data_IF_946596337836
#
_entry.id   IF_946596337836
#
_cell.length_a   1.000
_cell.length_b   1.000
_cell.length_c   1.000
_cell.angle_alpha   90.00
_cell.angle_beta   90.00
_cell.angle_gamma   90.00
#
_symmetry.space_group_name_H-M   'P 1'
#
loop_
_entity.id
_entity.type
_entity.pdbx_description
1 polymer ?
#
# COMPACT_ATOMS: atom_id res chain seq x y z
N UNK A 1 -0.44 -12.09 2.71
CA UNK A 1 -0.45 -11.30 1.66
C UNK A 1 0.90 -11.20 1.30
N UNK A 2 1.53 -11.59 0.51
CA UNK A 2 3.00 -11.48 -0.23
C UNK A 2 2.77 -9.80 -0.81
N UNK A 3 4.11 -9.13 -0.44
CA UNK A 3 4.16 -7.71 -0.63
C UNK A 3 3.92 -7.22 -2.41
N UNK A 4 4.38 -8.22 -3.27
CA UNK A 4 4.41 -8.01 -4.90
C UNK A 4 3.21 -8.30 -4.87
N UNK A 5 2.44 -8.84 -3.92
CA UNK A 5 0.64 -8.76 -5.07
C UNK A 5 0.03 -7.65 -4.22
N UNK A 6 0.47 -7.44 -3.19
CA UNK A 6 0.17 -5.76 -2.93
C UNK A 6 0.38 -4.33 -3.89
N UNK A 7 1.48 -4.58 -4.32
CA UNK A 7 2.13 -3.55 -5.03
C UNK A 7 1.90 -3.85 -6.72
N UNK A 8 1.31 -4.71 -6.97
CA UNK A 8 0.66 -4.97 -8.45
C UNK A 8 -0.89 -4.38 -8.03
N UNK A 9 -1.07 -4.47 -6.77
CA UNK A 9 -3.16 -3.67 -6.49
C UNK A 9 -2.58 -2.11 -6.56
N UNK A 10 -1.73 -2.01 -6.16
CA UNK A 10 -1.26 -0.20 -5.56
C UNK A 10 -0.07 0.52 -6.23
N UNK A 11 -0.35 -0.18 -7.84
CA UNK A 11 0.74 0.52 -8.71
C UNK A 11 0.82 1.81 -8.59
N UNK A 12 -0.76 2.12 -9.41
CA UNK A 12 -0.44 3.64 -9.58
C UNK A 12 -0.94 4.71 -8.18
N UNK A 13 -0.52 3.65 -6.98
CA UNK A 13 -1.28 4.30 -6.06
C UNK A 13 0.22 4.81 -5.02
N UNK A 14 1.16 4.38 -5.64
CA UNK A 14 2.81 4.83 -5.09
C UNK A 14 3.25 6.29 -5.05
N UNK A 15 3.23 7.02 -4.18
CA UNK A 15 3.74 8.51 -4.25
C UNK A 15 5.00 8.56 -4.10
N UNK A 16 5.84 7.86 -3.60
CA UNK A 16 7.44 7.96 -2.70
C UNK A 16 7.99 6.57 -2.10
N UNK A 17 9.15 6.61 -2.34
CA UNK A 17 9.78 5.52 -1.85
C UNK A 17 10.41 6.09 -0.72
N UNK A 18 10.36 5.73 0.70
CA UNK A 18 11.04 5.95 1.87
C UNK A 18 12.10 4.99 2.05
N UNK A 19 13.25 5.44 2.77
CA UNK A 19 14.04 4.42 3.15
C UNK A 19 13.53 3.17 3.88
N UNK A 20 12.72 3.56 5.14
CA UNK A 20 11.81 2.30 5.64
C UNK A 20 10.97 1.49 5.17
N UNK A 21 9.99 2.36 4.36
CA UNK A 21 8.67 2.49 4.29
C UNK A 21 8.29 2.95 3.19
N UNK A 22 7.33 2.43 2.05
CA UNK A 22 6.97 3.34 0.93
C UNK A 22 5.71 4.38 1.62
N UNK A 23 5.87 4.73 0.37
CA UNK A 23 4.51 5.98 0.93
C UNK A 23 3.52 5.93 -0.35
N UNK A 24 2.34 5.11 0.08
CA UNK A 24 0.93 5.24 -1.16
C UNK A 24 0.26 6.22 -0.60
N UNK A 25 -0.59 6.56 -1.71
CA UNK A 25 -1.78 7.88 -1.32
C UNK A 25 -3.31 7.46 -2.36
N UNK A 26 -4.10 8.02 -1.83
CA UNK A 26 -5.50 7.86 -2.89
C UNK A 26 -5.42 9.31 -3.25
N UNK A 27 -4.65 10.51 -3.13
CA UNK A 27 -5.46 11.81 -3.69
C UNK A 27 -5.59 11.99 -2.62
N UNK A 28 -6.21 11.46 -1.29
CA UNK A 28 -7.00 12.69 -0.21
C UNK A 28 -6.00 12.07 0.97
N UNK A 29 -5.22 11.35 1.06
CA UNK A 29 -4.54 10.93 2.26
C UNK A 29 -3.46 9.79 1.77
N UNK A 30 -2.46 10.33 2.56
CA UNK A 30 -1.14 9.58 2.40
C UNK A 30 -0.97 8.14 3.30
N UNK A 31 -0.62 6.86 3.07
CA UNK A 31 -0.47 5.52 4.04
C UNK A 31 1.12 4.90 3.63
N UNK A 32 1.37 4.96 4.67
CA UNK A 32 2.35 3.67 5.07
C UNK A 32 2.40 2.38 4.36
N UNK A 33 3.02 2.22 3.51
CA UNK A 33 3.11 0.33 2.73
C UNK A 33 4.32 0.01 3.26
N UNK A 34 4.68 -1.44 4.33
CA UNK A 34 5.20 -1.66 4.63
C UNK A 34 6.10 -2.39 3.36
N UNK A 35 7.60 -2.71 3.69
CA UNK A 35 8.33 -3.14 2.94
C UNK A 35 9.05 -4.97 3.04
N UNK A 36 7.95 -5.09 4.07
CA UNK A 36 7.98 -6.81 4.69
C UNK A 36 7.79 -7.47 3.11
N UNK A 37 8.38 -8.62 3.58
CA UNK A 37 8.54 -9.60 2.11
C UNK A 37 6.82 -10.15 2.26
N UNK A 38 6.23 -10.59 3.76
CA UNK A 38 5.11 -11.06 3.94
C UNK A 38 4.55 -9.92 4.58
N UNK A 39 3.28 -9.73 4.23
CA UNK A 39 2.35 -8.43 4.94
C UNK A 39 1.32 -9.40 5.80
N UNK A 40 1.07 -8.90 6.62
CA UNK A 40 -0.62 -9.34 7.78
C UNK A 40 -1.70 -9.32 6.64
N UNK A 41 -2.59 -10.20 6.24
CA UNK A 41 -3.28 -10.04 4.85
C UNK A 41 -4.79 -8.97 5.55
N UNK A 42 -4.76 -8.96 6.78
CA UNK A 42 -5.84 -8.46 7.53
C UNK A 42 -4.87 -6.63 7.27
N UNK A 43 -3.68 -6.29 7.55
CA UNK A 43 -3.16 -5.22 7.27
C UNK A 43 -2.98 -5.09 5.96
N UNK A 44 -2.95 -5.83 4.89
CA UNK A 44 -2.75 -5.62 3.47
C UNK A 44 -4.59 -5.13 2.77
N UNK A 45 -5.35 -5.38 3.54
CA UNK A 45 -6.76 -5.18 3.16
C UNK A 45 -6.90 -4.14 3.88
N UNK A 46 -6.67 -3.51 4.82
CA UNK A 46 -7.04 -1.94 5.58
C UNK A 46 -6.52 -1.01 4.32
N UNK A 47 -5.16 -1.61 4.27
CA UNK A 47 -4.34 -0.52 3.37
C UNK A 47 -5.19 -0.42 2.06
N UNK A 48 -5.39 -1.78 1.42
CA UNK A 48 -5.93 -1.65 -0.02
C UNK A 48 -7.63 -0.68 -0.41
N UNK A 49 -8.34 -0.99 0.90
CA UNK A 49 -9.62 -0.16 1.30
C UNK A 49 -9.10 1.02 1.46
N UNK A 50 -7.92 1.61 1.90
CA UNK A 50 -7.78 2.88 2.27
C UNK A 50 -7.38 3.70 1.26
N UNK A 51 -6.40 3.15 0.11
CA UNK A 51 -5.64 3.76 -1.05
C UNK A 51 -6.38 3.16 -2.40
N UNK A 52 -6.85 2.13 -2.26
CA UNK A 52 -7.39 2.18 -3.54
C UNK A 52 -9.41 2.73 -3.45
N UNK A 53 -9.28 3.80 -3.49
CA UNK A 53 -10.72 4.37 -3.33
C UNK A 53 -11.70 3.82 -4.49
N UNK A 54 -12.58 3.16 -4.39
CA UNK A 54 -13.85 2.47 -5.27
C UNK A 54 -14.41 4.07 -5.03
N UNK A 55 -14.55 4.73 -6.42
CA UNK A 55 -15.38 5.17 -6.78
C UNK A 55 -16.79 5.20 -6.63
#
# INVERSE_FOLDING_TARGET
MKRRKLEKLLRQQFLRHGGKQDVGTNGAQEEAIPRHSEINEKLARTILRRIQKRA
#
